data_IF_541031276705
#
_entry.id   IF_541031276705
#
_cell.length_a   1.000
_cell.length_b   1.000
_cell.length_c   1.000
_cell.angle_alpha   90.00
_cell.angle_beta   90.00
_cell.angle_gamma   90.00
#
_symmetry.space_group_name_H-M   'P 1'
#
loop_
_entity.id
_entity.type
_entity.pdbx_description
1 polymer ?
#
# COMPACT_ATOMS: atom_id res chain seq x y z
N UNK A 1 27.69 -73.52 3.90
CA UNK A 1 27.34 -72.98 5.43
C UNK A 1 28.05 -71.75 5.37
N UNK A 2 27.11 -70.63 5.62
CA UNK A 2 27.37 -69.34 6.36
C UNK A 2 28.80 -68.55 5.28
N UNK A 3 28.52 -66.78 4.89
CA UNK A 3 29.10 -65.80 4.99
C UNK A 3 29.28 -65.26 3.36
N UNK A 4 28.96 -64.31 2.97
CA UNK A 4 28.02 -62.80 3.56
C UNK A 4 27.87 -62.12 2.57
N UNK A 5 26.73 -61.02 3.12
CA UNK A 5 26.49 -59.87 2.29
C UNK A 5 27.87 -58.91 2.19
N UNK A 6 27.58 -58.34 1.29
CA UNK A 6 27.68 -56.55 1.45
C UNK A 6 26.54 -55.73 1.13
N UNK A 7 26.23 -54.67 1.35
CA UNK A 7 25.33 -53.87 0.90
C UNK A 7 25.28 -52.82 0.18
N UNK A 8 24.80 -52.55 -1.16
CA UNK A 8 24.80 -52.01 -1.89
C UNK A 8 24.40 -50.16 -1.31
N UNK A 9 24.73 -48.98 -1.10
CA UNK A 9 24.52 -48.11 -0.57
C UNK A 9 23.53 -47.26 -1.74
N UNK A 10 22.35 -46.88 -1.54
CA UNK A 10 21.04 -46.17 -2.05
C UNK A 10 22.13 -44.95 -1.78
N UNK A 11 22.54 -44.11 -2.53
CA UNK A 11 22.81 -42.81 -2.00
C UNK A 11 21.01 -42.02 -2.19
N UNK A 12 20.31 -41.54 -1.30
CA UNK A 12 19.54 -40.68 -1.33
C UNK A 12 20.01 -39.07 -1.77
N UNK A 13 20.17 -39.25 -3.20
CA UNK A 13 20.34 -37.87 -3.44
C UNK A 13 19.09 -36.79 -2.64
N UNK A 14 19.02 -36.29 -1.91
CA UNK A 14 18.39 -35.09 -1.65
C UNK A 14 18.60 -33.74 -1.93
N UNK A 15 17.92 -33.43 -2.94
CA UNK A 15 18.09 -32.27 -3.98
C UNK A 15 16.98 -31.60 -3.42
N UNK A 16 16.22 -31.40 -2.44
CA UNK A 16 15.17 -30.37 -2.34
C UNK A 16 15.49 -29.06 -2.61
N UNK A 17 15.72 -28.39 -3.26
CA UNK A 17 15.59 -27.09 -3.31
C UNK A 17 14.78 -26.34 -2.98
N UNK A 18 14.44 -25.49 -2.51
CA UNK A 18 13.18 -24.53 -1.92
C UNK A 18 12.05 -24.51 -2.19
N UNK A 19 10.97 -25.40 -2.43
CA UNK A 19 9.54 -25.41 -3.13
C UNK A 19 9.27 -23.76 -2.87
N UNK A 20 8.70 -23.27 -3.76
CA UNK A 20 8.15 -22.04 -4.04
C UNK A 20 7.46 -22.07 -4.12
N UNK A 21 6.54 -21.24 -2.96
CA UNK A 21 5.06 -22.16 -2.99
C UNK A 21 4.00 -20.76 -3.75
N UNK A 22 3.74 -21.64 -4.93
CA UNK A 22 2.98 -20.68 -6.12
C UNK A 22 1.56 -19.98 -5.65
N UNK A 23 1.48 -19.71 -4.44
CA UNK A 23 0.33 -19.04 -3.91
C UNK A 23 0.30 -17.55 -3.47
N UNK A 24 1.64 -16.99 -3.34
CA UNK A 24 2.00 -15.81 -3.34
C UNK A 24 2.26 -15.54 -4.21
N UNK A 25 1.69 -14.92 -5.25
CA UNK A 25 1.93 -13.73 -6.08
C UNK A 25 2.00 -12.56 -6.23
N UNK A 26 3.76 -12.48 -6.43
CA UNK A 26 3.75 -10.38 -6.29
C UNK A 26 3.18 -9.87 -7.58
N UNK A 27 3.21 -8.79 -7.34
CA UNK A 27 2.49 -7.74 -8.51
C UNK A 27 3.76 -7.24 -9.28
N UNK A 28 3.18 -6.88 -10.68
CA UNK A 28 4.18 -6.21 -11.67
C UNK A 28 4.62 -4.79 -10.96
N UNK A 29 5.81 -4.39 -11.13
CA UNK A 29 5.75 -3.11 -11.02
C UNK A 29 6.86 -2.26 -12.68
N UNK A 30 5.26 -1.41 -13.15
CA UNK A 30 6.10 -0.75 -14.73
C UNK A 30 7.30 0.85 -14.07
N UNK A 31 6.75 0.92 -13.31
CA UNK A 31 7.68 2.02 -13.24
C UNK A 31 7.07 3.20 -13.65
N UNK A 32 6.09 3.51 -13.24
CA UNK A 32 4.85 4.85 -13.87
C UNK A 32 4.89 5.62 -12.71
N UNK A 33 4.09 6.82 -12.80
CA UNK A 33 4.20 7.91 -11.83
C UNK A 33 2.94 7.71 -10.81
N UNK A 34 2.04 6.78 -11.24
CA UNK A 34 1.04 6.23 -10.59
C UNK A 34 1.33 4.91 -9.80
N UNK A 35 2.33 4.38 -10.08
CA UNK A 35 2.57 3.10 -8.99
C UNK A 35 3.74 4.14 -7.95
N UNK A 36 3.26 2.76 -6.70
CA UNK A 36 4.31 3.10 -5.93
C UNK A 36 5.45 2.09 -5.73
N UNK A 37 6.58 2.61 -5.88
CA UNK A 37 7.72 1.55 -5.50
C UNK A 37 7.82 1.07 -4.07
N UNK A 38 7.87 2.19 -3.00
CA UNK A 38 7.53 1.83 -1.77
C UNK A 38 6.68 0.50 -1.38
N UNK A 39 5.54 0.67 -1.76
CA UNK A 39 4.12 -0.16 -2.00
C UNK A 39 4.87 -1.73 -2.51
N UNK A 40 5.43 -1.60 -3.67
CA UNK A 40 5.93 -3.03 -3.93
C UNK A 40 6.88 -3.19 -3.57
N UNK A 41 7.98 -2.88 -3.21
CA UNK A 41 9.01 -3.11 -1.94
C UNK A 41 8.43 -3.83 -1.20
N UNK A 42 7.51 -3.03 -0.04
CA UNK A 42 6.78 -3.29 0.80
C UNK A 42 5.91 -4.54 0.78
N UNK A 43 5.06 -4.93 -0.37
CA UNK A 43 4.61 -6.16 -0.85
C UNK A 43 5.64 -7.24 -1.17
N UNK A 44 6.73 -6.89 -1.40
CA UNK A 44 8.01 -7.83 -2.11
C UNK A 44 8.45 -8.84 -0.24
N UNK A 45 8.54 -7.32 0.35
CA UNK A 45 9.33 -7.71 1.69
C UNK A 45 8.08 -8.86 1.92
N UNK A 46 6.96 -8.42 2.24
CA UNK A 46 6.02 -9.53 2.75
C UNK A 46 6.29 -11.13 2.11
N UNK A 47 6.11 -11.09 0.61
CA UNK A 47 6.03 -12.19 0.37
C UNK A 47 7.40 -12.87 0.16
N UNK A 48 8.71 -12.52 0.43
CA UNK A 48 10.24 -12.50 0.78
C UNK A 48 10.17 -13.52 2.43
N UNK A 49 9.53 -12.80 3.15
CA UNK A 49 9.34 -13.65 5.00
C UNK A 49 8.69 -14.64 4.56
N UNK A 50 7.24 -14.70 3.56
CA UNK A 50 6.62 -15.92 3.35
C UNK A 50 7.38 -16.98 2.29
N UNK A 51 7.87 -16.98 1.78
CA UNK A 51 9.05 -17.49 0.95
C UNK A 51 10.42 -18.14 1.63
N UNK A 52 10.84 -17.62 2.52
CA UNK A 52 11.37 -18.20 3.44
C UNK A 52 12.93 -17.96 2.62
N UNK A 53 12.93 -16.91 1.55
CA UNK A 53 14.31 -16.62 0.89
C UNK A 53 15.05 -15.85 0.62
N UNK A 54 15.93 -15.78 1.96
CA UNK A 54 17.24 -14.81 2.15
C UNK A 54 18.14 -15.32 1.33
N UNK A 55 18.39 -15.63 0.28
CA UNK A 55 19.63 -15.16 -0.52
C UNK A 55 19.67 -13.89 -1.55
N UNK A 56 20.19 -12.77 -1.48
CA UNK A 56 20.38 -11.56 -2.05
C UNK A 56 20.33 -11.84 -3.30
N UNK A 57 21.12 -12.86 -4.27
CA UNK A 57 21.22 -13.05 -5.76
C UNK A 57 19.77 -13.62 -6.32
N UNK A 58 19.00 -14.27 -5.63
CA UNK A 58 17.97 -15.32 -5.60
C UNK A 58 16.76 -13.60 -5.49
N UNK A 59 17.02 -13.16 -4.37
CA UNK A 59 15.94 -12.15 -4.33
C UNK A 59 16.18 -11.35 -5.22
N UNK A 60 17.24 -10.53 -5.47
CA UNK A 60 17.48 -9.59 -6.51
C UNK A 60 16.75 -10.02 -8.20
N UNK A 61 17.26 -11.30 -8.39
CA UNK A 61 16.66 -12.13 -10.03
C UNK A 61 15.07 -12.15 -9.93
N UNK A 62 14.38 -12.47 -8.56
CA UNK A 62 12.94 -12.63 -8.46
C UNK A 62 12.55 -11.09 -8.77
N UNK A 63 12.83 -10.48 -7.92
CA UNK A 63 12.19 -8.61 -8.13
C UNK A 63 12.71 -8.25 -9.19
N UNK A 64 13.86 -8.32 -10.28
CA UNK A 64 13.96 -8.13 -11.69
C UNK A 64 12.85 -8.77 -12.44
N UNK A 65 12.29 -9.74 -12.34
CA UNK A 65 11.45 -10.84 -12.90
C UNK A 65 10.42 -10.09 -13.19
N UNK A 66 9.80 -9.10 -11.70
CA UNK A 66 8.41 -9.02 -11.44
C UNK A 66 8.70 -7.33 -12.31
N UNK A 67 9.86 -6.69 -12.68
CA UNK A 67 9.73 -5.49 -12.94
C UNK A 67 9.33 -5.53 -14.85
N UNK A 68 8.60 -4.54 -14.88
CA UNK A 68 8.13 -4.60 -16.38
C UNK A 68 8.57 -3.13 -17.04
N UNK A 69 8.26 -3.02 -18.24
CA UNK A 69 8.14 -1.53 -19.09
C UNK A 69 9.71 -0.70 -18.85
N UNK A 70 9.21 0.66 -18.21
CA UNK A 70 10.36 1.09 -17.84
C UNK A 70 11.46 1.34 -16.37
N UNK A 71 10.36 0.11 -15.35
CA UNK A 71 11.86 -0.78 -14.69
C UNK A 71 12.22 -1.61 -15.15
N UNK A 72 12.16 -2.60 -16.26
CA UNK A 72 12.54 -3.21 -16.46
C UNK A 72 13.92 -2.52 -17.50
N UNK A 73 13.35 -1.56 -18.06
CA UNK A 73 14.56 -0.90 -18.50
C UNK A 73 15.03 -0.27 -18.23
N UNK A 74 14.99 0.70 -16.72
CA UNK A 74 15.96 1.18 -15.93
C UNK A 74 16.54 -0.10 -15.53
N UNK A 75 16.23 -1.43 -15.17
CA UNK A 75 17.18 -2.43 -14.35
C UNK A 75 18.38 -2.78 -15.77
N UNK A 76 17.86 -3.22 -16.60
CA UNK A 76 18.75 -3.66 -17.94
C UNK A 76 20.11 -2.48 -17.69
N UNK A 77 19.94 -1.35 -17.96
CA UNK A 77 20.96 -0.02 -17.70
C UNK A 77 21.66 -0.02 -16.63
N UNK A 78 20.98 -0.29 -15.38
CA UNK A 78 21.49 -0.53 -13.74
C UNK A 78 22.61 -1.53 -14.17
N UNK A 79 22.49 -2.65 -14.53
CA UNK A 79 23.24 -4.03 -14.54
C UNK A 79 24.81 -3.47 -15.47
N UNK A 80 24.38 -3.15 -16.40
CA UNK A 80 25.55 -2.77 -17.29
C UNK A 80 26.38 -1.58 -17.01
N UNK A 81 25.80 -0.79 -15.29
CA UNK A 81 27.09 -0.17 -14.60
C UNK A 81 27.82 -0.71 -13.28
N UNK A 82 27.32 -1.68 -13.02
CA UNK A 82 27.31 -2.24 -11.63
C UNK A 82 27.70 -3.81 -11.59
N UNK A 83 29.08 -3.64 -11.62
CA UNK A 83 30.17 -5.34 -11.73
C UNK A 83 28.88 -6.48 -10.43
N UNK A 84 28.59 -6.27 -9.62
CA UNK A 84 27.61 -7.06 -8.61
C UNK A 84 26.42 -6.57 -8.43
N UNK A 85 25.73 -6.60 -9.20
CA UNK A 85 24.47 -5.86 -9.78
C UNK A 85 23.55 -7.18 -8.93
N UNK A 86 23.46 -8.55 -8.48
CA UNK A 86 23.21 -9.55 -7.58
C UNK A 86 23.39 -9.56 -6.51
N UNK A 87 24.68 -8.80 -5.95
CA UNK A 87 24.75 -9.56 -4.84
C UNK A 87 24.77 -8.80 -3.67
N UNK A 88 23.85 -7.53 -3.33
CA UNK A 88 23.13 -6.99 -2.92
C UNK A 88 21.67 -6.77 -2.98
N UNK A 89 20.58 -6.97 -2.18
CA UNK A 89 19.48 -6.35 -2.24
C UNK A 89 19.44 -5.26 -1.87
N UNK A 90 20.07 -4.92 -0.77
CA UNK A 90 19.87 -3.23 0.07
C UNK A 90 20.27 -2.16 -1.15
N UNK A 91 21.58 -2.56 -1.83
CA UNK A 91 21.99 -1.58 -3.18
C UNK A 91 20.75 -1.73 -4.34
N UNK A 92 19.96 -2.86 -4.22
CA UNK A 92 19.10 -2.99 -5.44
C UNK A 92 18.09 -1.71 -4.71
N UNK A 93 17.35 -2.35 -4.08
CA UNK A 93 16.08 -1.86 -3.46
C UNK A 93 16.32 -0.07 -2.71
N UNK A 94 17.95 0.11 -2.70
CA UNK A 94 17.69 1.74 -2.52
C UNK A 94 18.03 2.36 -4.03
N UNK A 95 18.74 1.71 -5.02
CA UNK A 95 19.02 2.05 -6.52
C UNK A 95 17.49 2.27 -7.02
N UNK A 96 16.43 1.46 -6.73
CA UNK A 96 15.35 1.03 -7.32
C UNK A 96 14.01 2.23 -6.88
N UNK A 97 14.43 2.72 -5.52
CA UNK A 97 13.67 3.30 -4.73
C UNK A 97 14.37 5.07 -4.99
N UNK A 98 15.46 5.43 -5.57
CA UNK A 98 15.94 6.25 -5.58
C UNK A 98 15.91 6.62 -7.08
N UNK A 99 15.77 5.78 -8.17
CA UNK A 99 14.90 6.12 -9.19
C UNK A 99 13.24 6.13 -9.32
N UNK A 100 12.85 5.64 -8.41
CA UNK A 100 11.39 5.57 -8.58
C UNK A 100 10.24 6.85 -7.45
N UNK A 101 10.80 6.89 -6.29
CA UNK A 101 10.98 7.43 -5.57
C UNK A 101 11.06 9.21 -5.89
N UNK A 102 10.72 9.66 -7.31
CA UNK A 102 10.93 11.08 -7.19
C UNK A 102 10.05 12.33 -6.60
N UNK A 103 11.22 13.18 -6.40
CA UNK A 103 10.13 14.08 -5.77
C UNK A 103 9.19 15.03 -6.13
N UNK A 104 8.77 14.52 -7.48
CA UNK A 104 7.69 15.02 -8.32
C UNK A 104 6.53 14.08 -8.02
N UNK A 105 6.61 12.55 -7.74
CA UNK A 105 6.03 11.99 -7.00
C UNK A 105 5.09 12.66 -5.61
N UNK A 106 5.96 12.63 -5.04
CA UNK A 106 5.83 13.11 -3.87
C UNK A 106 5.22 14.79 -3.46
N UNK A 107 5.39 15.25 -4.60
CA UNK A 107 4.53 17.03 -5.14
C UNK A 107 3.38 16.27 -5.30
N UNK A 108 2.70 15.59 -6.19
CA UNK A 108 1.66 15.11 -6.54
C UNK A 108 0.52 14.83 -5.77
N UNK A 109 1.31 13.60 -4.71
CA UNK A 109 0.80 12.99 -3.24
C UNK A 109 0.31 14.22 -2.42
N UNK A 110 1.35 15.78 -2.52
CA UNK A 110 1.01 16.73 -1.84
C UNK A 110 -0.43 17.59 -2.02
N UNK A 111 0.03 17.43 -3.23
CA UNK A 111 -1.23 18.34 -4.58
C UNK A 111 -2.59 17.75 -4.06
N UNK A 112 -2.56 16.37 -4.22
CA UNK A 112 -4.06 15.58 -4.16
C UNK A 112 -4.32 15.64 -2.75
N UNK A 113 -3.46 15.81 -1.78
CA UNK A 113 -3.98 15.81 -0.29
C UNK A 113 -4.42 17.32 -0.08
N UNK A 114 -3.75 18.63 -0.93
CA UNK A 114 -4.25 19.49 -0.74
C UNK A 114 -5.95 20.06 -1.20
N UNK A 115 -6.01 19.27 -1.94
CA UNK A 115 -7.43 19.63 -2.83
C UNK A 115 -8.06 18.43 -2.62
N UNK A 116 -7.97 17.39 -1.36
CA UNK A 116 -8.75 16.69 -1.05
C UNK A 116 -9.55 17.05 -0.17
N UNK A 117 -11.15 16.92 -0.16
CA UNK A 117 -12.36 17.61 0.33
C UNK A 117 -13.33 16.11 0.80
N UNK A 118 -13.93 16.07 1.87
CA UNK A 118 -15.30 15.48 2.05
C UNK A 118 -16.02 15.65 0.95
N UNK A 119 -16.44 15.25 -0.28
CA UNK A 119 -17.94 15.20 -0.95
C UNK A 119 -18.59 14.23 -0.85
N UNK A 120 -18.81 12.92 -0.95
CA UNK A 120 -20.16 12.24 -0.57
C UNK A 120 -19.73 11.61 0.52
N UNK A 121 -18.91 10.66 0.49
CA UNK A 121 -18.70 10.13 2.15
C UNK A 121 -17.99 10.52 2.67
N UNK A 122 -18.20 10.66 4.10
CA UNK A 122 -16.87 10.94 5.40
C UNK A 122 -16.06 9.32 5.16
N UNK A 123 -16.59 8.39 5.13
CA UNK A 123 -15.78 6.90 4.63
C UNK A 123 -14.65 6.66 4.01
N UNK A 124 -14.78 7.50 2.55
CA UNK A 124 -13.77 7.46 1.44
C UNK A 124 -12.99 8.41 1.41
N UNK A 125 -13.51 9.32 2.21
CA UNK A 125 -12.73 10.65 2.21
C UNK A 125 -11.74 10.13 3.23
N UNK A 126 -12.31 9.05 4.50
CA UNK A 126 -11.49 8.39 5.55
C UNK A 126 -10.19 7.93 4.62
N UNK A 127 -10.32 7.43 4.11
CA UNK A 127 -9.92 6.32 3.46
C UNK A 127 -8.73 6.55 2.88
N UNK A 128 -9.53 7.40 1.80
CA UNK A 128 -8.31 8.57 0.95
C UNK A 128 -7.48 9.23 1.24
N UNK A 129 -7.81 10.05 2.16
CA UNK A 129 -6.73 10.75 3.22
C UNK A 129 -5.54 9.76 4.40
N UNK A 130 -6.22 8.45 4.96
CA UNK A 130 -5.24 7.59 5.24
C UNK A 130 -4.01 7.17 4.23
N UNK A 131 -4.27 6.91 3.03
CA UNK A 131 -3.89 6.19 1.97
C UNK A 131 -2.79 7.53 1.63
N UNK A 132 -3.00 8.50 0.93
CA UNK A 132 -2.00 9.91 1.00
C UNK A 132 -1.27 10.00 2.39
N UNK A 133 -1.64 10.27 3.58
CA UNK A 133 -0.80 10.21 4.56
C UNK A 133 0.01 9.28 4.63
N UNK A 134 -0.36 7.99 4.17
CA UNK A 134 0.63 6.99 4.60
C UNK A 134 1.64 6.86 2.82
N UNK A 135 1.10 7.16 2.10
CA UNK A 135 2.22 7.51 1.06
C UNK A 135 2.81 8.78 1.29
N UNK A 136 2.41 9.78 1.42
CA UNK A 136 3.74 10.67 1.88
C UNK A 136 4.90 10.63 3.08
N UNK A 137 4.34 10.46 3.84
CA UNK A 137 5.28 9.52 4.88
C UNK A 137 5.73 10.30 5.90
N UNK A 138 5.72 11.54 5.69
CA UNK A 138 6.46 12.93 6.30
C UNK A 138 5.50 13.75 6.83
N UNK A 139 4.27 13.10 7.32
CA UNK A 139 3.22 14.09 7.96
C UNK A 139 3.39 13.59 9.30
N UNK A 140 3.12 15.29 9.63
CA UNK A 140 3.07 15.17 11.41
C UNK A 140 1.73 14.65 11.58
N UNK A 141 1.39 14.06 13.16
CA UNK A 141 0.13 13.59 13.18
C UNK A 141 -0.68 14.93 13.97
N UNK A 142 0.04 16.19 14.24
CA UNK A 142 -1.08 17.76 14.10
C UNK A 142 -1.99 17.94 13.12
N UNK A 143 -0.71 18.22 12.04
CA UNK A 143 -1.04 18.60 10.39
C UNK A 143 -2.05 17.95 10.23
N UNK A 144 -1.87 16.36 10.51
CA UNK A 144 -2.90 15.57 9.84
C UNK A 144 -4.46 15.67 10.02
N UNK A 145 -4.59 15.43 11.45
CA UNK A 145 -5.82 16.06 12.29
C UNK A 145 -5.63 17.51 11.90
N UNK A 146 -5.86 18.38 12.33
CA UNK A 146 -5.62 19.95 11.25
C UNK A 146 -6.18 20.02 10.03
N UNK A 147 -6.03 19.06 9.26
CA UNK A 147 -6.54 18.96 7.65
C UNK A 147 -7.56 17.89 7.62
N UNK A 148 -7.92 17.51 8.16
CA UNK A 148 -8.58 16.37 8.37
C UNK A 148 -9.72 17.59 8.15
N UNK A 149 -9.87 17.66 9.74
CA UNK A 149 -10.91 18.25 10.24
C UNK A 149 -11.43 19.55 9.22
N UNK A 150 -10.30 20.56 8.68
CA UNK A 150 -10.54 21.54 8.39
C UNK A 150 -11.29 21.28 6.56
N UNK A 151 -11.23 19.88 6.20
CA UNK A 151 -11.51 19.30 5.01
C UNK A 151 -12.77 18.62 4.72
N UNK A 152 -13.50 18.77 6.33
CA UNK A 152 -15.12 17.84 6.41
C UNK A 152 -16.01 18.89 5.94
N UNK A 153 -17.36 18.67 5.37
CA UNK A 153 -18.89 19.58 5.54
C UNK A 153 -18.82 20.65 6.05
N UNK A 154 -18.96 21.74 6.09
CA UNK A 154 -19.23 22.42 7.58
C UNK A 154 -20.08 21.83 8.99
N UNK A 155 -21.27 20.84 8.34
CA UNK A 155 -21.75 20.51 9.43
C UNK A 155 -21.08 19.51 10.04
N UNK A 156 -20.68 18.44 9.50
CA UNK A 156 -19.83 17.38 9.97
C UNK A 156 -18.56 18.58 11.15
N UNK A 157 -18.09 18.67 10.52
CA UNK A 157 -16.86 19.59 11.00
C UNK A 157 -17.45 20.13 12.31
N UNK A 158 -18.32 21.00 12.55
CA UNK A 158 -19.05 21.39 13.48
C UNK A 158 -18.97 20.68 14.85
N UNK A 159 -19.59 19.44 14.25
CA UNK A 159 -20.02 18.44 15.30
C UNK A 159 -18.51 17.50 15.90
N UNK A 160 -17.69 17.51 15.17
CA UNK A 160 -16.27 17.01 15.26
C UNK A 160 -15.36 17.83 16.76
N UNK A 161 -15.82 19.26 16.26
CA UNK A 161 -15.21 20.51 16.81
C UNK A 161 -15.75 20.49 18.42
N UNK A 162 -16.98 20.12 18.73
CA UNK A 162 -17.57 19.86 19.86
C UNK A 162 -17.09 18.81 20.86
N UNK A 163 -16.78 18.13 19.91
CA UNK A 163 -16.06 16.87 20.62
C UNK A 163 -14.22 16.45 21.07
N UNK A 164 -13.56 18.01 20.93
CA UNK A 164 -12.57 18.11 20.98
C UNK A 164 -11.06 16.81 20.75
N UNK A 165 -11.22 16.43 19.71
CA UNK A 165 -10.36 14.84 19.62
C UNK A 165 -9.12 15.36 19.18
N UNK A 166 -7.98 14.44 20.13
CA UNK A 166 -6.96 14.35 20.00
C UNK A 166 -5.75 13.66 19.10
N UNK A 167 -6.86 13.23 18.03
CA UNK A 167 -6.10 12.29 17.24
C UNK A 167 -7.01 11.82 15.96
N UNK A 168 -6.21 11.69 14.80
CA UNK A 168 -7.22 11.23 13.65
C UNK A 168 -8.05 10.37 13.82
N UNK A 169 -7.77 9.18 14.29
CA UNK A 169 -8.72 8.11 14.70
C UNK A 169 -10.40 8.71 14.78
N UNK A 170 -9.77 9.30 16.17
CA UNK A 170 -11.28 9.92 16.81
C UNK A 170 -12.07 11.01 16.14
N UNK A 171 -11.51 11.76 15.08
CA UNK A 171 -12.01 12.48 14.67
C UNK A 171 -12.93 12.02 13.49
N UNK A 172 -11.81 10.48 12.75
CA UNK A 172 -12.75 9.94 11.78
C UNK A 172 -14.04 8.87 12.41
N UNK A 173 -13.55 8.61 13.81
CA UNK A 173 -15.06 8.26 13.81
C UNK A 173 -16.54 8.92 14.36
N UNK A 174 -15.80 10.04 14.79
CA UNK A 174 -17.06 11.17 15.36
C UNK A 174 -17.52 11.25 13.60
N UNK A 175 -16.75 11.76 12.99
CA UNK A 175 -17.33 12.42 11.96
C UNK A 175 -17.98 11.16 11.02
N UNK A 176 -17.70 9.57 10.58
CA UNK A 176 -18.44 8.97 10.11
C UNK A 176 -20.03 8.50 11.29
N UNK A 177 -20.04 8.64 12.42
CA UNK A 177 -20.62 8.32 13.13
C UNK A 177 -22.38 9.60 12.67
N UNK A 178 -21.65 10.91 12.40
CA UNK A 178 -22.47 11.92 12.24
C UNK A 178 -22.98 11.81 10.79
N UNK A 179 -21.96 11.54 9.84
CA UNK A 179 -22.17 11.04 8.34
C UNK A 179 -23.54 10.28 8.57
N UNK A 180 -23.16 8.75 8.95
CA UNK A 180 -24.47 7.85 8.91
C UNK A 180 -25.49 8.30 9.76
N UNK A 181 -25.80 8.82 10.85
CA UNK A 181 -27.20 9.44 11.44
C UNK A 181 -28.05 10.50 10.42
N UNK A 182 -27.07 11.31 10.06
CA UNK A 182 -27.75 12.71 8.85
C UNK A 182 -28.44 11.96 7.51
N UNK A 183 -27.38 11.00 6.99
CA UNK A 183 -28.14 10.55 5.84
C UNK A 183 -29.47 9.84 6.38
N UNK A 184 -29.26 8.66 7.06
CA UNK A 184 -30.34 8.53 7.63
C UNK A 184 -31.58 8.92 7.57
N UNK A 185 -31.43 10.61 8.72
CA UNK A 185 -32.59 11.03 8.69
C UNK A 185 -32.84 12.27 7.35
N UNK A 186 -32.19 12.38 6.96
CA UNK A 186 -32.42 12.80 5.72
C UNK A 186 -33.49 12.32 4.54
N UNK A 187 -33.14 10.38 4.67
CA UNK A 187 -34.13 9.49 3.98
C UNK A 187 -35.40 10.13 4.57
N UNK A 188 -35.81 9.91 5.95
CA UNK A 188 -36.87 9.80 6.41
C UNK A 188 -37.28 11.31 5.99
N UNK A 189 -36.93 12.22 6.23
CA UNK A 189 -37.54 13.46 5.78
C UNK A 189 -37.92 13.67 4.06
N UNK A 190 -37.38 13.19 3.59
CA UNK A 190 -37.46 12.89 1.90
C UNK A 190 -39.28 11.99 1.64
N UNK A 191 -38.84 11.20 2.61
CA UNK A 191 -40.48 10.41 3.20
C UNK A 191 -41.71 11.29 3.32
N UNK A 192 -41.18 11.92 4.26
CA UNK A 192 -42.50 12.23 4.78
C UNK A 192 -42.80 13.87 3.82
N UNK A 193 -42.14 14.28 2.96
CA UNK A 193 -42.40 15.36 1.97
C UNK A 193 -43.47 14.65 1.04
N UNK A 194 -42.46 13.53 0.72
CA UNK A 194 -43.56 13.15 -0.85
C UNK A 194 -44.70 12.88 -0.74
N UNK A 195 -45.32 12.33 0.89
CA UNK A 195 -46.45 11.37 1.35
C UNK A 195 -47.37 12.97 1.21
N UNK A 196 -46.73 14.19 1.75
CA UNK A 196 -47.62 15.16 1.86
C UNK A 196 -48.01 16.24 0.45
N UNK A 197 -47.94 15.49 -0.83
CA UNK A 197 -47.86 16.09 -2.08
C UNK A 197 -48.60 14.24 -2.63
N UNK A 198 -48.78 13.53 -2.32
CA UNK A 198 -49.70 12.24 -2.94
C UNK A 198 -51.14 12.37 -2.15
N UNK A 199 -51.43 13.35 -1.26
CA UNK A 199 -53.01 13.66 -0.85
C UNK A 199 -53.88 14.62 -1.57
N UNK A 200 -54.28 14.72 -2.03
CA UNK A 200 -55.21 15.39 -3.51
C UNK A 200 -55.65 14.95 -4.26
#
# INVERSE_FOLDING_TARGET
MAGNRPAENTTENNNSGPRINNAIKIKNFRGSLDEDVGLWLFAFKNWQVASVISENSTLVAIAANQLTKNALSWFKAWCARSESTYSSWDNFENSLNDRFNTGQKKRKLRETLRYLKEKASVSLYSEEFLNLKTAIGTMIEEEALDRFIRNLKPHIRASVLVHDPENLLLVMKIAETYDSKTYRNGSYNNFYEKKKHLTI
#
